data_IF_525665132133
#
_entry.id   IF_525665132133
#
_cell.length_a   1.000
_cell.length_b   1.000
_cell.length_c   1.000
_cell.angle_alpha   90.00
_cell.angle_beta   90.00
_cell.angle_gamma   90.00
#
_symmetry.space_group_name_H-M   'P 1'
#
loop_
_entity.id
_entity.type
_entity.pdbx_description
1 polymer ?
#
# COMPACT_ATOMS: atom_id res chain seq x y z
N UNK A 1 10.58 0.65 18.37
CA UNK A 1 10.11 1.84 17.88
C UNK A 1 10.87 1.82 16.37
N UNK A 2 10.80 1.31 15.42
CA UNK A 2 11.49 1.50 14.13
C UNK A 2 11.30 1.72 13.17
N UNK A 3 12.39 2.67 12.39
CA UNK A 3 12.21 3.50 11.56
C UNK A 3 11.39 3.14 10.21
N UNK A 4 10.57 2.18 10.31
CA UNK A 4 10.31 1.61 8.80
C UNK A 4 8.83 1.09 8.90
N UNK A 5 8.35 1.38 9.68
CA UNK A 5 6.70 1.09 9.89
C UNK A 5 5.78 1.64 8.80
N UNK A 6 5.89 0.33 7.48
CA UNK A 6 4.73 1.07 6.68
C UNK A 6 2.93 0.81 7.36
N UNK A 7 2.40 2.46 6.97
CA UNK A 7 1.49 2.32 7.64
C UNK A 7 -0.34 2.70 6.45
N UNK A 8 -1.03 2.51 6.91
CA UNK A 8 -2.13 2.93 5.94
C UNK A 8 -2.62 4.10 5.95
N UNK A 9 -3.50 5.09 5.20
CA UNK A 9 -3.89 5.98 5.44
C UNK A 9 -4.85 6.25 7.05
N UNK A 10 -5.09 5.27 7.55
CA UNK A 10 -5.70 5.99 8.98
C UNK A 10 -4.41 5.40 9.82
N UNK A 11 -3.45 5.51 9.60
CA UNK A 11 -2.22 5.10 10.77
C UNK A 11 -2.24 3.77 10.94
N UNK A 12 -3.10 2.69 10.16
CA UNK A 12 -2.76 1.25 10.92
C UNK A 12 -0.96 0.97 10.51
N UNK A 13 -0.64 -0.08 11.23
CA UNK A 13 0.58 -0.57 10.95
C UNK A 13 0.08 -2.01 10.34
N UNK A 14 1.00 -1.81 8.78
CA UNK A 14 0.78 -3.01 8.08
C UNK A 14 1.52 -3.85 8.07
N UNK A 15 1.29 -5.20 8.41
CA UNK A 15 2.22 -6.88 8.07
C UNK A 15 1.94 -7.31 6.88
N UNK A 16 2.73 -8.72 6.78
CA UNK A 16 2.94 -9.18 4.99
C UNK A 16 1.64 -10.02 5.09
N UNK A 17 0.93 -10.26 4.19
CA UNK A 17 0.10 -11.03 3.92
C UNK A 17 -2.10 -9.83 4.02
N UNK A 18 -1.11 -8.78 4.24
CA UNK A 18 -2.65 -8.36 4.81
C UNK A 18 -3.77 -7.92 4.01
N UNK A 19 -4.87 -7.15 4.02
CA UNK A 19 -5.55 -7.06 3.23
C UNK A 19 -6.22 -5.41 3.51
N UNK A 20 -6.14 -4.70 2.15
CA UNK A 20 -6.23 -3.60 2.29
C UNK A 20 -7.70 -3.07 1.63
N UNK A 21 -8.27 -1.47 1.58
CA UNK A 21 -9.18 -1.22 0.70
C UNK A 21 -8.66 0.20 0.06
N UNK A 22 -8.67 0.32 -1.05
CA UNK A 22 -8.51 1.72 -2.13
C UNK A 22 -9.85 2.61 -1.15
N UNK A 23 -9.49 4.00 -0.67
CA UNK A 23 -9.86 5.15 -0.03
C UNK A 23 -10.00 5.76 -1.07
N UNK A 24 -9.46 6.01 -2.18
CA UNK A 24 -9.98 7.14 -3.64
C UNK A 24 -9.77 6.04 -4.84
N UNK A 25 -10.10 6.34 -5.84
CA UNK A 25 -9.73 6.21 -7.00
C UNK A 25 -8.76 6.48 -7.29
N UNK A 26 -7.73 5.82 -8.32
CA UNK A 26 -6.48 5.72 -8.34
C UNK A 26 -6.19 5.17 -9.92
N UNK A 27 -5.55 6.15 -10.41
CA UNK A 27 -5.21 5.84 -12.06
C UNK A 27 -3.90 5.47 -11.96
N UNK A 28 -3.44 4.22 -12.78
CA UNK A 28 -2.49 3.69 -12.97
C UNK A 28 -1.59 4.51 -14.06
N UNK A 29 -1.08 4.65 -13.67
CA UNK A 29 0.11 5.73 -14.71
C UNK A 29 0.56 4.02 -15.67
N UNK A 30 0.77 5.00 -16.89
CA UNK A 30 0.70 4.43 -18.25
C UNK A 30 0.06 3.02 -18.76
N UNK A 31 -1.67 3.08 -17.93
CA UNK A 31 -2.45 2.31 -18.23
C UNK A 31 -3.53 3.17 -18.12
N UNK A 32 -4.53 2.82 -19.13
CA UNK A 32 -5.91 3.35 -19.22
C UNK A 32 -7.07 2.51 -17.76
N UNK A 33 -6.48 1.86 -17.34
CA UNK A 33 -7.13 1.27 -15.86
C UNK A 33 -7.30 2.57 -14.83
N UNK A 34 -8.31 2.38 -14.19
CA UNK A 34 -8.39 3.79 -13.22
C UNK A 34 -9.05 2.37 -12.04
N UNK A 35 -8.19 1.82 -10.48
CA UNK A 35 -8.87 1.56 -9.63
C UNK A 35 -9.59 2.15 -8.82
N UNK A 36 -10.68 1.36 -8.47
CA UNK A 36 -11.81 2.30 -8.02
C UNK A 36 -11.82 1.83 -6.66
N UNK A 37 -12.45 3.37 -5.83
CA UNK A 37 -12.77 3.24 -4.17
C UNK A 37 -12.97 1.82 -3.77
N UNK A 38 -12.91 1.42 -2.91
CA UNK A 38 -14.01 0.01 -2.13
C UNK A 38 -13.41 -0.86 -2.74
N UNK A 39 -12.33 -0.99 -3.69
CA UNK A 39 -11.72 -2.03 -4.08
C UNK A 39 -10.77 -2.73 -3.00
N UNK A 40 -10.98 -4.18 -3.15
CA UNK A 40 -10.33 -4.61 -2.01
C UNK A 40 -8.56 -5.52 -2.72
N UNK A 41 -7.36 -5.14 -1.92
CA UNK A 41 -6.36 -5.83 -2.43
C UNK A 41 -5.18 -7.25 -1.09
N UNK A 42 -5.86 -7.76 -1.55
CA UNK A 42 -5.13 -9.18 -0.99
C UNK A 42 -3.67 -9.39 -1.07
N UNK A 43 -3.36 -10.21 -0.06
CA UNK A 43 -1.86 -10.55 -0.35
C UNK A 43 -1.23 -9.30 -0.36
N UNK A 44 -0.76 -8.37 0.30
CA UNK A 44 0.21 -6.98 0.43
C UNK A 44 1.63 -7.81 0.84
N UNK A 45 2.37 -6.78 0.32
CA UNK A 45 3.67 -7.62 0.08
C UNK A 45 4.66 -6.09 0.52
N UNK A 46 5.45 -6.12 1.55
CA UNK A 46 5.81 -4.98 2.22
C UNK A 46 7.73 -4.96 1.38
N UNK A 47 7.92 -4.20 0.94
CA UNK A 47 9.29 -3.93 0.57
C UNK A 47 9.52 -2.62 1.02
N UNK A 48 10.31 -2.90 2.25
CA UNK A 48 11.51 -2.00 2.88
C UNK A 48 12.70 -1.40 2.30
N UNK A 49 13.04 -2.80 1.37
CA UNK A 49 14.57 -2.68 0.52
C UNK A 49 15.26 -1.68 0.16
N UNK A 50 13.93 -0.14 -0.41
CA UNK A 50 14.32 0.94 -0.65
C UNK A 50 14.80 1.96 -0.03
N UNK A 51 14.68 1.81 1.33
CA UNK A 51 15.31 2.85 2.20
C UNK A 51 16.80 2.91 2.82
N UNK A 52 17.14 2.06 2.26
CA UNK A 52 18.39 1.31 2.84
C UNK A 52 19.81 1.85 1.97
N UNK A 53 19.64 2.93 0.95
CA UNK A 53 20.70 3.43 0.50
C UNK A 53 20.80 4.71 0.09
N UNK A 54 21.07 4.93 1.70
CA UNK A 54 21.82 5.85 1.89
C UNK A 54 23.24 5.83 2.38
#
# INVERSE_FOLDING_TARGET
MTLTDVRDSNGTILSEGDNVSLIKDLKVKGTSETLKRGMMIKGLVLRTEFLKKA
#
